data_IF_680913264318
#
_entry.id   IF_680913264318
#
_cell.length_a   1.000
_cell.length_b   1.000
_cell.length_c   1.000
_cell.angle_alpha   90.00
_cell.angle_beta   90.00
_cell.angle_gamma   90.00
#
_symmetry.space_group_name_H-M   'P 1'
#
loop_
_entity.id
_entity.type
_entity.pdbx_description
1 polymer ?
#
# COMPACT_ATOMS: atom_id res chain seq x y z
N UNK A 1 -2.99 -0.24 16.61
CA UNK A 1 -3.16 0.10 15.32
C UNK A 1 -2.51 -0.80 14.87
N UNK A 2 -3.20 -1.81 13.42
CA UNK A 2 -3.02 -2.49 12.81
C UNK A 2 -2.04 -1.95 11.40
N UNK A 3 -1.90 -2.79 11.17
CA UNK A 3 -0.38 -2.47 9.83
C UNK A 3 -0.72 -3.50 8.89
N UNK A 4 -1.24 -3.14 7.48
CA UNK A 4 -1.66 -4.06 6.41
C UNK A 4 -0.25 -4.12 5.41
N UNK A 5 -0.26 -5.41 5.23
CA UNK A 5 1.39 -5.40 4.51
C UNK A 5 0.98 -5.73 3.08
N UNK A 6 1.07 -5.26 2.19
CA UNK A 6 0.96 -5.77 0.47
C UNK A 6 2.66 -5.81 0.24
N UNK A 7 2.23 -6.84 -1.26
CA UNK A 7 3.76 -6.69 -2.12
C UNK A 7 3.02 -6.60 -3.44
N UNK A 8 2.33 -7.41 -3.63
CA UNK A 8 2.68 -7.52 -5.50
C UNK A 8 1.16 -7.49 -5.65
N UNK A 9 0.44 -6.32 -6.62
CA UNK A 9 -0.86 -6.24 -7.08
C UNK A 9 -0.90 -6.37 -8.40
N UNK A 10 -1.76 -7.45 -8.70
CA UNK A 10 -1.54 -8.00 -10.05
C UNK A 10 -2.35 -8.59 -10.95
N UNK A 11 -2.59 -9.37 -12.07
CA UNK A 11 -4.22 -9.56 -12.50
C UNK A 11 -4.14 -11.22 -12.14
N UNK A 12 -2.78 -11.42 -12.18
CA UNK A 12 -3.38 -13.16 -11.37
C UNK A 12 -2.45 -13.57 -10.11
N UNK A 13 -3.15 -14.45 -9.19
CA UNK A 13 -2.73 -14.80 -8.53
C UNK A 13 -1.32 -15.66 -8.59
N UNK A 14 0.44 -15.26 -8.30
CA UNK A 14 1.32 -16.38 -8.62
C UNK A 14 1.75 -16.09 -7.38
N UNK A 15 1.90 -15.87 -6.26
CA UNK A 15 2.33 -16.27 -4.74
C UNK A 15 1.58 -16.04 -3.81
N UNK A 16 1.74 -16.48 -2.68
CA UNK A 16 0.99 -15.98 -1.21
C UNK A 16 1.71 -14.33 -1.16
N UNK A 17 2.04 -13.91 -1.67
CA UNK A 17 1.89 -12.27 -1.40
C UNK A 17 1.80 -11.62 -2.28
N UNK A 18 0.90 -12.14 -3.41
CA UNK A 18 0.20 -12.04 -4.42
C UNK A 18 -1.55 -11.17 -4.11
N UNK A 19 -1.72 -10.27 -4.54
CA UNK A 19 -3.33 -9.59 -4.45
C UNK A 19 -3.92 -8.95 -5.52
N UNK A 20 -4.76 -9.40 -6.60
CA UNK A 20 -5.67 -8.79 -7.65
C UNK A 20 -5.68 -7.70 -7.32
N UNK A 21 -6.36 -7.05 -8.28
CA UNK A 21 -6.77 -5.44 -8.31
C UNK A 21 -8.01 -5.27 -7.31
N UNK A 22 -8.66 -6.43 -8.23
CA UNK A 22 -10.16 -6.29 -7.49
C UNK A 22 -10.20 -6.58 -5.83
N UNK A 23 -9.47 -7.60 -5.29
CA UNK A 23 -9.32 -8.03 -4.20
C UNK A 23 -8.93 -6.51 -3.40
N UNK A 24 -7.95 -5.85 -4.07
CA UNK A 24 -7.32 -4.94 -3.01
C UNK A 24 -8.07 -3.89 -3.19
N UNK A 25 -8.94 -3.24 -4.39
CA UNK A 25 -10.56 -2.34 -4.27
C UNK A 25 -11.09 -2.71 -3.07
N UNK A 26 -11.69 -3.85 -3.05
CA UNK A 26 -12.23 -4.32 -2.04
C UNK A 26 -12.10 -4.42 -0.28
N UNK A 27 -10.86 -4.77 -0.46
CA UNK A 27 -10.42 -4.76 0.69
C UNK A 27 -9.83 -2.91 1.36
N UNK A 28 -9.50 -2.44 0.18
CA UNK A 28 -9.67 -1.18 0.65
C UNK A 28 -11.12 0.02 1.07
N UNK A 29 -11.80 -0.76 0.42
CA UNK A 29 -13.55 -0.60 0.64
C UNK A 29 -13.87 -0.97 2.08
N UNK A 30 -13.60 -2.22 2.22
CA UNK A 30 -14.07 -2.45 3.44
C UNK A 30 -13.31 -2.21 4.71
N UNK A 31 -11.89 -1.59 4.72
CA UNK A 31 -11.70 -0.77 5.75
C UNK A 31 -11.62 0.40 5.99
N UNK A 32 -12.38 1.25 4.65
CA UNK A 32 -13.09 2.66 4.96
C UNK A 32 -14.58 2.45 5.62
N UNK A 33 -15.16 1.81 4.89
CA UNK A 33 -16.81 0.79 5.28
C UNK A 33 -16.98 0.48 6.59
N UNK A 34 -15.69 -0.35 7.47
CA UNK A 34 -15.47 0.01 8.82
C UNK A 34 -15.25 0.98 9.60
N UNK A 35 -14.84 1.94 8.91
CA UNK A 35 -14.53 3.11 9.84
C UNK A 35 -13.12 3.54 10.12
N UNK A 36 -12.11 2.58 9.64
CA UNK A 36 -11.08 2.79 9.76
C UNK A 36 -10.20 4.28 8.77
N UNK A 37 -9.06 4.84 9.59
CA UNK A 37 -8.35 5.50 9.41
C UNK A 37 -7.18 5.93 8.46
N UNK A 38 -6.81 5.38 7.39
CA UNK A 38 -5.78 5.63 6.95
C UNK A 38 -4.62 6.60 7.50
N UNK A 39 -3.52 6.48 7.79
CA UNK A 39 -2.10 7.16 8.25
C UNK A 39 -1.36 6.78 6.91
N UNK A 40 -0.64 8.15 6.99
CA UNK A 40 0.62 8.34 6.30
C UNK A 40 1.63 7.61 7.14
N UNK A 41 3.20 7.06 7.19
CA UNK A 41 3.97 6.75 7.59
C UNK A 41 4.42 7.82 9.23
N UNK A 42 4.40 9.16 8.47
CA UNK A 42 4.95 10.51 9.21
C UNK A 42 3.39 10.60 10.21
N UNK A 43 2.22 10.39 10.11
CA UNK A 43 1.04 10.67 10.81
C UNK A 43 1.02 9.43 11.80
N UNK A 44 1.38 8.32 11.00
CA UNK A 44 1.49 6.76 11.77
C UNK A 44 2.56 7.46 13.25
N UNK A 45 3.84 7.84 12.68
CA UNK A 45 4.93 8.08 13.94
C UNK A 45 4.11 9.42 14.57
N UNK A 46 3.65 10.14 14.08
CA UNK A 46 3.14 11.45 15.11
C UNK A 46 1.95 10.62 16.37
N UNK A 47 1.36 10.10 15.26
CA UNK A 47 0.29 9.39 16.31
C UNK A 47 1.06 8.08 17.88
N UNK A 48 1.59 7.67 17.00
CA UNK A 48 2.23 6.88 18.23
C UNK A 48 3.22 7.46 19.20
N UNK A 49 3.79 8.78 18.59
CA UNK A 49 4.31 9.62 20.04
C UNK A 49 3.34 10.60 20.88
N UNK A 50 1.77 10.51 20.07
CA UNK A 50 1.07 11.27 21.03
C UNK A 50 -0.09 12.14 20.82
N UNK A 51 0.99 12.31 19.37
CA UNK A 51 -0.10 13.71 18.55
C UNK A 51 -1.40 12.36 17.91
N UNK A 52 -2.41 13.21 17.47
CA UNK A 52 -3.11 13.00 16.18
C UNK A 52 -3.84 12.09 17.42
N UNK A 53 -4.32 12.33 18.60
CA UNK A 53 -5.33 11.35 19.47
C UNK A 53 -6.67 10.95 20.08
N UNK A 54 -7.06 12.28 18.65
CA UNK A 54 -8.64 11.76 18.52
C UNK A 54 -9.02 11.00 17.09
N UNK A 55 -7.58 10.34 16.23
CA UNK A 55 -7.93 9.52 15.42
C UNK A 55 -8.25 8.10 15.61
N UNK A 56 -9.66 8.38 15.14
CA UNK A 56 -10.51 7.05 15.24
C UNK A 56 -9.69 5.70 14.65
N UNK A 57 -9.85 4.25 15.20
CA UNK A 57 -9.24 2.92 14.56
C UNK A 57 -8.05 3.67 13.42
N UNK A 58 -7.24 3.96 13.85
CA UNK A 58 -6.38 4.28 12.85
C UNK A 58 -5.95 2.66 11.88
N UNK A 59 -5.26 2.88 10.78
CA UNK A 59 -4.26 1.95 10.47
C UNK A 59 -2.76 2.51 9.26
N UNK A 60 -2.18 1.62 9.09
CA UNK A 60 -1.49 1.73 8.02
C UNK A 60 -1.22 0.92 7.00
N UNK A 61 -1.40 1.46 5.94
CA UNK A 61 -1.06 0.41 4.55
C UNK A 61 -0.32 0.44 3.94
N UNK A 62 0.65 -0.65 3.55
CA UNK A 62 2.32 -0.50 3.11
C UNK A 62 2.26 -1.41 2.15
N UNK A 63 3.14 -1.54 0.88
CA UNK A 63 3.85 -2.02 0.24
C UNK A 63 5.23 -2.68 -0.04
N UNK A 64 5.55 -3.49 -0.03
CA UNK A 64 7.59 -3.98 0.20
C UNK A 64 7.64 -4.18 -1.32
N UNK A 65 9.26 -4.69 -1.23
CA UNK A 65 9.61 -4.48 -2.82
C UNK A 65 9.89 -3.07 -4.11
N UNK A 66 8.62 -2.43 -4.17
CA UNK A 66 8.51 -1.39 -5.17
C UNK A 66 8.48 -1.51 -6.45
N UNK A 67 7.57 -2.30 -6.66
CA UNK A 67 7.33 -3.43 -8.26
C UNK A 67 6.34 -1.66 -8.31
N UNK A 68 6.40 -2.01 -9.92
CA UNK A 68 5.78 -1.57 -10.47
C UNK A 68 3.95 -1.37 -11.16
N UNK A 69 4.05 -2.46 -10.60
CA UNK A 69 2.36 -2.41 -10.59
C UNK A 69 1.79 -2.14 -9.67
N UNK A 70 2.77 -1.87 -8.68
CA UNK A 70 1.90 -1.00 -7.64
C UNK A 70 1.25 0.64 -8.66
N UNK A 71 2.39 0.92 -9.06
CA UNK A 71 1.68 1.94 -9.35
C UNK A 71 0.40 1.82 -10.64
N UNK A 72 0.82 0.97 -11.26
CA UNK A 72 0.03 0.16 -12.26
C UNK A 72 -1.73 -0.28 -12.02
N UNK A 73 -1.42 -0.82 -10.63
CA UNK A 73 -3.18 -1.31 -10.02
C UNK A 73 -3.36 -0.68 -8.75
N UNK A 74 -2.21 -0.48 -8.08
CA UNK A 74 -2.60 0.00 -6.34
C UNK A 74 -3.04 1.57 -6.71
N UNK A 75 -2.09 2.32 -6.66
CA UNK A 75 -2.00 3.77 -7.08
C UNK A 75 -3.61 4.17 -7.54
N UNK A 76 -3.89 3.92 -8.68
CA UNK A 76 -5.09 4.41 -9.01
C UNK A 76 -6.75 4.04 -8.29
N UNK A 77 -6.51 2.98 -7.27
CA UNK A 77 -7.47 2.90 -6.08
C UNK A 77 -6.93 3.93 -5.09
N UNK A 78 -6.17 4.07 -4.78
CA UNK A 78 -5.50 4.54 -3.68
C UNK A 78 -6.36 6.27 -4.01
N UNK A 79 -5.87 6.96 -5.61
CA UNK A 79 -6.36 7.98 -5.36
C UNK A 79 -7.85 8.27 -5.61
N UNK A 80 -8.79 7.29 -6.15
CA UNK A 80 -9.75 6.92 -5.71
C UNK A 80 -10.76 7.13 -4.41
N UNK A 81 -10.26 6.31 -3.89
CA UNK A 81 -10.53 6.42 -2.46
C UNK A 81 -10.24 7.02 -1.20
N UNK A 82 -8.87 7.95 -2.03
CA UNK A 82 -8.25 8.91 -1.37
C UNK A 82 -7.58 7.96 0.07
N UNK A 83 -7.46 7.33 0.21
CA UNK A 83 -6.54 6.60 1.23
C UNK A 83 -4.24 6.35 0.96
N UNK A 84 -4.36 6.95 1.93
CA UNK A 84 -2.73 7.25 2.21
C UNK A 84 -2.12 5.87 2.50
N UNK A 85 -1.00 5.39 1.69
CA UNK A 85 -0.12 4.24 1.58
C UNK A 85 1.26 4.73 1.50
N UNK A 86 2.01 3.42 1.93
CA UNK A 86 3.40 3.33 2.03
C UNK A 86 3.88 3.17 1.40
N UNK A 87 5.39 2.74 0.46
CA UNK A 87 6.19 1.98 -0.30
C UNK A 87 7.30 2.14 0.54
N UNK A 88 8.14 0.60 0.86
CA UNK A 88 9.21 0.47 1.17
C UNK A 88 9.92 -0.15 -0.14
N UNK A 89 10.99 0.87 -0.38
CA UNK A 89 11.28 0.35 -2.17
C UNK A 89 12.73 0.06 -1.79
N UNK A 90 13.06 -1.10 -2.21
CA UNK A 90 14.73 -1.63 -2.55
C UNK A 90 15.22 -1.03 -3.66
N UNK A 91 15.43 -0.02 -3.47
CA UNK A 91 16.78 1.16 -3.66
C UNK A 91 17.78 0.35 -4.99
N UNK A 92 18.37 -0.49 -4.81
CA UNK A 92 19.38 -1.25 -5.27
C UNK A 92 18.69 -1.84 -6.57
N UNK A 93 17.13 -2.47 -6.69
CA UNK A 93 16.48 -2.56 -7.38
C UNK A 93 15.60 -1.59 -8.83
N UNK A 94 15.44 -0.88 -8.12
CA UNK A 94 14.72 0.34 -9.18
C UNK A 94 15.76 0.26 -10.42
N UNK A 95 14.71 0.34 -10.92
CA UNK A 95 15.33 0.90 -12.91
C UNK A 95 15.61 -0.74 -13.48
N UNK A 96 15.37 -1.90 -12.67
CA UNK A 96 15.48 -3.21 -12.80
C UNK A 96 14.52 -3.52 -13.22
N UNK A 97 14.49 -5.16 -14.07
CA UNK A 97 14.11 -5.67 -14.13
C UNK A 97 14.20 -7.52 -13.69
N UNK A 98 13.44 -7.62 -12.75
CA UNK A 98 13.72 -9.01 -12.29
C UNK A 98 13.61 -10.24 -13.21
N UNK A 99 13.57 -11.55 -13.18
CA UNK A 99 12.91 -12.71 -13.91
C UNK A 99 11.81 -12.25 -14.51
N UNK A 100 11.00 -12.20 -13.78
CA UNK A 100 9.31 -11.85 -13.95
C UNK A 100 8.38 -10.16 -13.78
N UNK A 101 9.47 -9.62 -13.50
CA UNK A 101 8.57 -8.51 -12.88
C UNK A 101 9.45 -7.20 -13.26
N UNK A 102 8.63 -6.23 -12.98
CA UNK A 102 9.44 -4.53 -13.09
C UNK A 102 9.31 -3.93 -12.01
N UNK A 103 10.23 -3.22 -11.79
CA UNK A 103 10.24 -2.24 -10.24
C UNK A 103 10.12 -0.78 -10.73
N UNK A 104 9.56 0.21 -9.77
CA UNK A 104 9.19 1.44 -10.04
C UNK A 104 10.50 1.81 -10.94
N UNK A 105 10.30 3.40 -11.71
CA UNK A 105 11.36 3.23 -12.46
C UNK A 105 11.65 5.30 -12.01
N UNK A 106 12.78 5.58 -11.94
CA UNK A 106 13.05 7.26 -12.47
C UNK A 106 12.80 7.51 -13.56
N UNK A 107 11.18 8.20 -13.05
CA UNK A 107 10.79 9.35 -14.42
C UNK A 107 11.71 10.40 -13.72
#
# INVERSE_FOLDING_TARGET
MPVLVYHHIQKKVTSDVSCTPENFEAQIKAIKEAGFTPLSISETAEFLSGGLKDTKKPVLITFDDGYESLYEYAYPTAKKQQVKMTIFVITARIGKKPQFTRYLNKE
#
